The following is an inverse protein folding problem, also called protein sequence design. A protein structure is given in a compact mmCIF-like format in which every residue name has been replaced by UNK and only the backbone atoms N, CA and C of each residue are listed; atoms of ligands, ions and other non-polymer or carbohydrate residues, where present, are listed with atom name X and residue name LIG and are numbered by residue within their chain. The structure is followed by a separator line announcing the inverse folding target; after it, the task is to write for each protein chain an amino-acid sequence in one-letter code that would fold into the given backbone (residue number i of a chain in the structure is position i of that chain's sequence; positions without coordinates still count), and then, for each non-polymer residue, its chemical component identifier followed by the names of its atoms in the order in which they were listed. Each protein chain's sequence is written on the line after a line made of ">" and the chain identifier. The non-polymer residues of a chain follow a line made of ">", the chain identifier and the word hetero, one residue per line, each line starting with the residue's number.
data_IF_353014659887
#
_entry.id   IF_353014659887
#
_cell.length_a   1.000
_cell.length_b   1.000
_cell.length_c   1.000
_cell.angle_alpha   90.00
_cell.angle_beta   90.00
_cell.angle_gamma   90.00
#
_symmetry.space_group_name_H-M   'P 1'
#
loop_
_entity.id
_entity.type
_entity.pdbx_description
1 polymer ?
#
# COMPACT_ATOMS: atom_id res chain seq x y z
N UNK A 1 1.82 -56.42 84.31
CA UNK A 1 1.20 -57.00 83.10
C UNK A 1 1.04 -55.81 82.68
N UNK A 2 1.89 -55.44 81.68
CA UNK A 2 2.38 -54.08 80.95
C UNK A 2 2.02 -53.95 79.85
N UNK A 3 0.83 -53.87 79.41
CA UNK A 3 0.41 -52.93 77.83
C UNK A 3 1.08 -52.53 76.79
N UNK A 4 1.89 -52.63 75.79
CA UNK A 4 2.32 -52.22 75.00
C UNK A 4 1.49 -51.44 73.40
N UNK A 5 1.44 -50.55 73.64
CA UNK A 5 0.57 -49.48 72.72
C UNK A 5 1.51 -49.25 71.51
N UNK A 6 1.05 -49.98 69.89
CA UNK A 6 1.41 -49.93 68.94
C UNK A 6 1.34 -48.59 68.35
N UNK A 7 2.05 -47.02 68.05
CA UNK A 7 1.88 -46.20 67.03
C UNK A 7 1.97 -46.42 65.66
N UNK A 8 0.87 -46.70 65.03
CA UNK A 8 0.75 -46.51 64.00
C UNK A 8 1.28 -45.11 62.73
N UNK A 9 2.41 -44.89 62.68
CA UNK A 9 2.88 -43.48 61.20
C UNK A 9 2.33 -43.75 60.14
N UNK A 10 1.56 -42.73 59.97
CA UNK A 10 0.50 -42.98 58.44
C UNK A 10 1.50 -41.85 57.96
N UNK A 11 2.11 -42.67 56.72
CA UNK A 11 2.87 -41.90 55.80
C UNK A 11 1.84 -40.89 55.17
N UNK A 12 1.30 -39.51 54.92
CA UNK A 12 0.69 -39.12 53.76
C UNK A 12 1.64 -38.45 52.70
N UNK A 13 1.35 -38.85 51.68
CA UNK A 13 2.20 -39.00 50.37
C UNK A 13 1.66 -37.77 49.90
N UNK A 14 1.56 -36.74 50.26
CA UNK A 14 1.37 -35.13 49.03
C UNK A 14 1.88 -35.69 47.74
N UNK A 15 1.01 -35.76 46.73
CA UNK A 15 1.24 -35.81 45.63
C UNK A 15 0.89 -34.44 44.71
N UNK A 16 2.13 -33.46 44.88
CA UNK A 16 2.06 -32.16 43.98
C UNK A 16 1.77 -32.58 42.85
N UNK A 17 0.43 -32.57 42.01
CA UNK A 17 0.57 -32.56 40.47
C UNK A 17 0.57 -31.26 40.01
N UNK A 18 2.14 -31.47 39.67
CA UNK A 18 2.25 -30.13 38.59
C UNK A 18 1.56 -30.23 37.41
N UNK A 19 0.16 -29.12 37.58
CA UNK A 19 -0.75 -28.57 36.39
C UNK A 19 0.90 -28.74 35.37
N UNK A 20 1.05 -29.29 34.29
CA UNK A 20 1.62 -28.42 32.87
C UNK A 20 0.70 -27.28 32.52
N UNK A 21 0.92 -26.53 32.58
CA UNK A 21 0.14 -25.26 31.89
C UNK A 21 0.02 -25.72 30.47
N UNK A 22 -0.60 -25.82 29.92
CA UNK A 22 -0.49 -26.18 28.38
C UNK A 22 -0.50 -24.43 27.51
N UNK A 23 0.78 -24.79 26.91
CA UNK A 23 1.58 -23.50 26.60
C UNK A 23 0.35 -22.74 25.39
N UNK A 24 0.10 -21.72 25.67
CA UNK A 24 -0.92 -20.89 24.43
C UNK A 24 -0.14 -20.59 23.03
N UNK A 25 -1.08 -20.36 22.14
CA UNK A 25 -0.50 -20.12 20.52
C UNK A 25 0.07 -18.59 20.95
N UNK A 26 0.22 -17.62 21.74
CA UNK A 26 0.69 -16.61 22.32
C UNK A 26 1.93 -16.68 22.68
N UNK A 27 2.49 -17.55 24.18
CA UNK A 27 3.06 -18.06 24.14
C UNK A 27 4.28 -18.99 23.19
N UNK A 28 3.21 -19.64 22.22
CA UNK A 28 4.12 -20.71 21.61
C UNK A 28 4.96 -19.34 20.65
N UNK A 29 4.42 -17.94 19.83
CA UNK A 29 4.90 -16.95 19.08
C UNK A 29 5.82 -16.21 19.81
N UNK A 30 5.49 -15.82 20.76
CA UNK A 30 7.00 -15.20 21.70
C UNK A 30 7.58 -15.73 21.80
N UNK A 31 7.55 -17.41 22.33
CA UNK A 31 8.81 -17.98 22.35
C UNK A 31 9.70 -17.91 20.97
N UNK A 32 8.91 -18.31 19.63
CA UNK A 32 9.60 -18.52 18.57
C UNK A 32 10.31 -17.18 18.41
N UNK A 33 9.82 -15.73 18.21
CA UNK A 33 10.11 -14.43 18.26
C UNK A 33 11.40 -13.84 19.83
N UNK A 34 11.50 -14.67 20.68
CA UNK A 34 12.34 -14.61 21.81
C UNK A 34 13.74 -15.91 20.72
N UNK A 35 13.68 -16.46 20.38
CA UNK A 35 14.99 -17.63 19.84
C UNK A 35 15.13 -16.31 18.53
N UNK A 36 14.50 -16.40 17.78
CA UNK A 36 15.10 -15.29 16.61
C UNK A 36 15.78 -14.29 17.29
N UNK A 37 15.69 -13.62 17.83
CA UNK A 37 16.07 -12.35 18.89
C UNK A 37 17.34 -12.92 19.00
N UNK A 38 17.54 -14.08 19.91
CA UNK A 38 18.38 -14.24 20.37
C UNK A 38 19.65 -15.06 19.29
N UNK A 39 19.55 -15.08 17.94
CA UNK A 39 19.65 -15.61 16.84
C UNK A 39 19.88 -17.62 17.46
N UNK A 40 18.64 -17.97 17.77
CA UNK A 40 18.93 -19.68 18.08
C UNK A 40 18.33 -19.99 17.63
N UNK A 41 18.57 -20.09 16.15
CA UNK A 41 17.55 -20.21 14.91
C UNK A 41 17.54 -21.51 14.50
N UNK A 42 18.01 -22.67 15.60
CA UNK A 42 18.23 -24.21 15.42
C UNK A 42 17.04 -24.34 16.78
N UNK A 43 16.94 -23.64 17.73
CA UNK A 43 15.62 -23.77 18.67
C UNK A 43 14.42 -23.45 18.01
N UNK A 44 14.51 -22.30 17.31
CA UNK A 44 12.85 -21.69 16.38
C UNK A 44 12.80 -22.86 15.59
N UNK A 45 13.70 -23.18 14.67
CA UNK A 45 13.36 -25.07 13.94
C UNK A 45 12.55 -25.65 14.73
N UNK A 46 13.05 -25.89 15.68
CA UNK A 46 12.45 -27.19 16.36
C UNK A 46 11.05 -26.74 16.62
N UNK A 47 10.70 -25.60 16.78
CA UNK A 47 8.95 -25.37 17.39
C UNK A 47 8.36 -25.57 15.76
N UNK A 48 9.12 -25.81 14.55
CA UNK A 48 7.94 -25.95 13.74
C UNK A 48 7.61 -27.54 13.21
N UNK A 49 6.65 -27.19 12.60
CA UNK A 49 6.04 -28.34 12.01
C UNK A 49 6.75 -29.14 10.93
N UNK A 50 7.25 -30.67 10.36
CA UNK A 50 8.33 -30.98 9.23
C UNK A 50 7.88 -30.30 8.74
N UNK A 51 6.84 -29.82 7.45
CA UNK A 51 6.27 -29.36 6.27
C UNK A 51 6.75 -28.06 6.16
N UNK A 52 6.86 -27.10 7.76
CA UNK A 52 7.58 -25.86 7.80
C UNK A 52 8.90 -25.51 8.00
N UNK A 53 9.55 -26.96 8.46
CA UNK A 53 10.92 -26.88 8.89
C UNK A 53 11.65 -27.37 7.56
N UNK A 54 10.92 -28.17 6.47
CA UNK A 54 11.00 -28.10 5.07
C UNK A 54 11.59 -27.04 4.63
N UNK A 55 9.93 -26.30 4.69
CA UNK A 55 9.86 -24.99 3.56
C UNK A 55 10.76 -23.92 4.05
N UNK A 56 11.29 -23.53 5.15
CA UNK A 56 11.72 -22.54 5.83
C UNK A 56 13.35 -22.99 6.63
N UNK A 57 14.12 -23.70 5.84
CA UNK A 57 15.17 -24.02 6.90
C UNK A 57 16.01 -22.93 7.67
N UNK A 58 16.50 -23.09 9.44
CA UNK A 58 16.72 -22.28 9.90
C UNK A 58 17.84 -21.00 9.72
N UNK A 59 18.62 -21.52 8.81
CA UNK A 59 20.07 -20.92 7.69
C UNK A 59 19.09 -19.81 7.04
N UNK A 60 18.25 -19.48 6.04
CA UNK A 60 17.41 -18.95 5.58
C UNK A 60 16.36 -17.95 6.35
N UNK A 61 15.98 -18.48 8.02
CA UNK A 61 15.66 -17.70 9.06
C UNK A 61 16.18 -16.38 9.30
N UNK A 62 17.88 -17.00 9.51
CA UNK A 62 18.55 -16.30 10.45
C UNK A 62 18.75 -15.09 9.23
N UNK A 63 18.70 -15.24 8.06
CA UNK A 63 19.43 -14.41 7.21
C UNK A 63 18.13 -13.45 6.76
N UNK A 64 16.64 -13.75 7.14
CA UNK A 64 15.85 -13.03 6.53
C UNK A 64 15.59 -12.15 8.04
N UNK A 65 15.64 -12.48 9.41
CA UNK A 65 15.77 -12.25 10.25
C UNK A 65 16.82 -10.96 10.03
N UNK A 66 17.56 -10.99 10.07
CA UNK A 66 18.95 -10.35 10.29
C UNK A 66 18.76 -8.90 9.18
N UNK A 67 17.96 -9.38 8.09
CA UNK A 67 18.10 -8.48 6.74
C UNK A 67 16.67 -6.95 7.36
N UNK A 68 15.93 -7.46 8.68
CA UNK A 68 15.30 -6.57 8.95
C UNK A 68 15.66 -5.60 9.64
N UNK A 69 16.82 -5.79 10.53
CA UNK A 69 17.42 -5.04 11.40
C UNK A 69 17.14 -5.19 12.50
N UNK A 70 17.54 -4.37 13.46
CA UNK A 70 17.34 -4.72 15.00
C UNK A 70 16.02 -4.18 15.49
N UNK A 71 15.59 -5.45 16.06
CA UNK A 71 14.20 -4.69 17.02
C UNK A 71 14.24 -4.08 17.64
N UNK A 72 13.29 -2.96 17.59
CA UNK A 72 13.01 -2.21 18.95
C UNK A 72 12.36 -2.37 19.99
N UNK A 73 10.58 -2.83 19.44
CA UNK A 73 9.77 -3.05 20.00
C UNK A 73 8.86 -4.23 19.46
N UNK A 74 8.42 -4.48 20.57
CA UNK A 74 7.08 -5.95 20.12
C UNK A 74 5.81 -5.37 20.47
N UNK A 75 4.67 -4.93 19.63
CA UNK A 75 3.25 -4.88 20.10
C UNK A 75 2.43 -6.26 20.94
N UNK A 76 1.94 -5.24 20.94
CA UNK A 76 0.63 -6.41 21.59
C UNK A 76 -0.05 -7.80 20.50
N UNK A 77 0.25 -9.18 20.97
CA UNK A 77 -0.61 -9.72 19.83
C UNK A 77 -1.95 -10.22 19.86
N UNK A 78 -2.20 -10.34 18.76
CA UNK A 78 -3.92 -10.61 18.53
C UNK A 78 -3.98 -11.71 17.60
N UNK A 79 -4.90 -12.47 18.18
CA UNK A 79 -4.94 -13.85 17.82
C UNK A 79 -6.48 -14.62 17.24
N UNK A 80 -6.53 -14.98 16.24
CA UNK A 80 -7.86 -14.91 15.26
C UNK A 80 -7.42 -16.95 15.06
N UNK A 81 -8.52 -17.57 15.60
CA UNK A 81 -8.69 -19.06 14.92
C UNK A 81 -9.19 -19.42 13.46
N UNK A 82 -8.62 -19.99 12.66
CA UNK A 82 -9.23 -20.36 11.39
C UNK A 82 -9.30 -22.25 11.27
N UNK A 83 -9.70 -22.60 11.12
CA UNK A 83 -10.12 -24.25 10.85
C UNK A 83 -8.81 -24.94 11.52
N UNK A 84 -9.00 -24.89 13.05
CA UNK A 84 -8.50 -25.43 13.97
C UNK A 84 -6.68 -25.12 13.92
N UNK A 85 -6.24 -23.80 13.35
CA UNK A 85 -5.67 -23.05 13.80
C UNK A 85 -5.50 -21.79 14.16
N UNK A 86 -4.32 -21.65 15.18
CA UNK A 86 -4.30 -20.46 15.38
C UNK A 86 -3.02 -19.42 14.93
N UNK A 87 -3.83 -18.17 13.94
CA UNK A 87 -3.00 -17.08 13.60
C UNK A 87 -2.53 -16.34 15.01
N UNK A 88 -1.48 -16.06 15.31
CA UNK A 88 -0.92 -14.78 15.75
C UNK A 88 -0.27 -13.58 15.28
N UNK A 89 -0.89 -12.76 15.29
CA UNK A 89 0.01 -11.46 14.97
C UNK A 89 0.09 -10.73 15.83
N UNK A 90 1.92 -10.27 15.80
CA UNK A 90 2.93 -9.71 16.37
C UNK A 90 2.89 -8.62 15.88
N UNK A 91 3.17 -7.22 16.19
CA UNK A 91 3.37 -6.31 15.69
C UNK A 91 4.51 -5.96 16.04
N UNK A 92 5.98 -6.09 15.24
CA UNK A 92 7.20 -5.45 15.68
C UNK A 92 7.48 -4.63 15.07
N UNK A 93 8.24 -3.92 15.58
CA UNK A 93 8.89 -2.53 15.02
C UNK A 93 10.38 -2.79 14.98
N UNK A 94 11.23 -2.60 13.94
CA UNK A 94 12.38 -2.39 13.90
C UNK A 94 13.52 -1.47 13.29
N UNK A 95 14.77 -1.38 13.40
CA UNK A 95 15.42 -0.19 12.92
C UNK A 95 15.01 0.38 11.68
N UNK A 96 14.89 -0.50 10.61
CA UNK A 96 14.13 -0.86 9.09
C UNK A 96 12.74 0.00 8.78
N UNK A 97 11.93 -0.57 9.66
CA UNK A 97 10.59 -0.26 9.55
C UNK A 97 9.58 -1.13 10.67
N UNK A 98 8.58 -1.01 10.82
CA UNK A 98 7.50 -1.95 11.78
C UNK A 98 6.91 -3.27 10.20
N UNK A 99 6.56 -4.16 11.27
CA UNK A 99 5.99 -5.30 10.29
C UNK A 99 5.11 -5.89 11.04
N UNK A 100 4.30 -7.01 11.00
CA UNK A 100 3.43 -8.06 11.48
C UNK A 100 3.93 -9.02 11.28
N UNK A 101 4.45 -9.65 12.32
CA UNK A 101 4.85 -11.41 11.95
C UNK A 101 3.27 -12.10 12.15
N UNK A 102 3.10 -12.66 11.12
CA UNK A 102 1.56 -13.34 11.71
C UNK A 102 2.61 -15.04 11.81
N UNK A 103 2.48 -15.21 12.55
CA UNK A 103 2.91 -16.76 13.19
C UNK A 103 1.55 -17.93 13.09
N UNK A 104 1.47 -19.35 12.23
CA UNK A 104 0.14 -19.70 12.67
C UNK A 104 0.72 -20.93 13.65
N UNK A 105 0.13 -21.12 14.38
CA UNK A 105 0.44 -22.13 15.38
C UNK A 105 -0.72 -23.89 15.71
N UNK A 106 -0.35 -24.78 15.32
CA UNK A 106 -1.19 -25.45 15.03
C UNK A 106 -1.67 -26.52 16.70
N UNK A 107 -2.64 -27.10 16.20
CA UNK A 107 -3.03 -28.01 17.75
C UNK A 107 -2.56 -28.45 18.88
N UNK A 108 -1.22 -28.98 18.26
CA UNK A 108 -0.25 -29.21 19.41
C UNK A 108 0.94 -28.01 19.38
N UNK A 109 0.65 -27.15 19.30
CA UNK A 109 1.25 -25.85 19.65
C UNK A 109 2.90 -25.78 18.78
N UNK A 110 3.01 -26.48 17.61
CA UNK A 110 3.87 -25.99 16.95
C UNK A 110 3.39 -24.86 15.37
N UNK A 111 4.59 -24.33 15.33
CA UNK A 111 4.47 -23.25 14.34
C UNK A 111 4.39 -24.13 13.06
N UNK A 112 3.03 -23.84 12.39
CA UNK A 112 2.60 -24.28 10.86
C UNK A 112 3.05 -23.54 9.90
N UNK A 113 3.57 -21.94 10.05
CA UNK A 113 3.97 -21.48 9.19
C UNK A 113 4.25 -19.60 10.00
N UNK A 114 4.63 -18.90 8.95
CA UNK A 114 5.75 -17.60 9.66
C UNK A 114 5.71 -16.74 8.35
N UNK A 115 5.11 -15.51 8.67
CA UNK A 115 5.45 -14.54 7.50
C UNK A 115 5.27 -13.10 8.06
N UNK A 116 6.43 -12.32 7.58
CA UNK A 116 6.53 -11.20 8.20
C UNK A 116 5.61 -9.97 6.49
N UNK A 117 4.88 -9.28 7.38
CA UNK A 117 3.83 -8.36 6.52
C UNK A 117 4.65 -7.23 6.70
N UNK A 118 3.86 -6.17 5.82
CA UNK A 118 4.57 -4.19 6.12
C UNK A 118 2.91 -4.47 7.66
N UNK A 119 3.57 -3.80 8.52
CA UNK A 119 2.29 -3.52 10.07
C UNK A 119 1.10 -2.49 9.14
N UNK A 120 0.20 -3.01 9.62
CA UNK A 120 -1.32 -2.40 9.14
C UNK A 120 -0.90 -0.72 10.07
N UNK A 121 -1.38 0.46 8.75
CA UNK A 121 -0.91 1.78 9.38
C UNK A 121 -1.58 1.80 10.79
N UNK A 122 -1.48 2.57 11.83
CA UNK A 122 -2.39 2.73 12.24
C UNK A 122 -3.27 3.06 11.98
N UNK A 123 -4.85 3.47 12.33
CA UNK A 123 -5.93 4.04 12.30
C UNK A 123 -5.33 5.57 11.93
N UNK A 124 -5.90 6.18 10.85
CA UNK A 124 -6.17 7.33 11.07
C UNK A 124 -6.53 8.45 11.89
N UNK A 125 -6.24 9.55 12.64
CA UNK A 125 -6.58 10.09 13.59
C UNK A 125 -7.77 10.27 13.33
N UNK A 126 -9.08 10.47 14.32
CA UNK A 126 -10.25 11.17 13.77
C UNK A 126 -9.93 12.57 13.83
N UNK A 127 -10.82 13.27 12.60
CA UNK A 127 -10.74 14.78 12.32
C UNK A 127 -11.00 15.76 13.36
N UNK A 128 -10.31 17.00 13.88
CA UNK A 128 -10.43 18.26 14.91
C UNK A 128 -12.27 18.37 15.02
N UNK A 129 -12.75 18.13 16.23
CA UNK A 129 -14.23 18.50 16.26
C UNK A 129 -14.76 19.83 15.64
N UNK A 130 -13.82 20.69 15.04
CA UNK A 130 -14.05 22.51 14.85
C UNK A 130 -13.64 22.27 13.23
N UNK A 131 -13.69 20.80 12.47
CA UNK A 131 -13.53 20.86 11.27
C UNK A 131 -14.21 21.53 10.73
N UNK A 132 -14.24 22.10 9.34
CA UNK A 132 -15.43 22.65 8.51
C UNK A 132 -15.66 21.62 7.34
N UNK A 133 -15.48 20.02 8.27
CA UNK A 133 -15.97 18.95 7.06
C UNK A 133 -16.46 18.12 8.12
N UNK A 134 -16.93 16.60 7.67
CA UNK A 134 -17.10 15.94 8.23
C UNK A 134 -17.06 15.02 7.61
N UNK A 135 -15.81 13.18 8.11
CA UNK A 135 -15.38 12.10 7.54
C UNK A 135 -16.82 11.32 7.62
N UNK A 136 -17.55 10.63 6.65
CA UNK A 136 -18.13 9.47 6.81
C UNK A 136 -18.03 8.02 5.94
N UNK A 137 -17.98 7.23 6.56
CA UNK A 137 -18.06 5.67 5.53
C UNK A 137 -18.78 6.10 4.18
N UNK A 138 -18.56 5.31 3.23
CA UNK A 138 -18.56 5.74 1.80
C UNK A 138 -18.23 4.06 1.20
N UNK A 139 -19.01 3.61 0.37
CA UNK A 139 -18.97 2.22 -0.71
C UNK A 139 -19.17 2.39 -1.78
N UNK A 140 -18.08 2.46 -2.51
CA UNK A 140 -17.51 2.19 -4.12
C UNK A 140 -18.71 0.74 -4.19
N UNK A 141 -19.49 1.13 -5.02
CA UNK A 141 -20.30 -0.48 -5.60
C UNK A 141 -19.41 -1.17 -6.97
N UNK A 142 -18.80 -1.74 -6.93
CA UNK A 142 -18.57 -2.78 -7.97
C UNK A 142 -19.00 -4.06 -8.47
N UNK A 143 -18.54 -4.74 -9.31
CA UNK A 143 -19.81 -6.22 -9.68
C UNK A 143 -19.12 -7.18 -9.01
N UNK A 144 -17.42 -7.14 -8.47
CA UNK A 144 -17.52 -8.26 -7.78
C UNK A 144 -17.75 -7.58 -5.89
N UNK A 145 -18.17 -6.60 -5.69
CA UNK A 145 -18.85 -6.44 -4.62
C UNK A 145 -18.13 -4.96 -3.84
N UNK A 146 -18.18 -4.40 -2.92
CA UNK A 146 -18.45 -2.78 -3.01
C UNK A 146 -17.01 -3.10 -2.42
N UNK A 147 -16.26 -1.73 -2.75
CA UNK A 147 -15.23 -0.99 -2.19
C UNK A 147 -15.53 -0.32 -0.82
N UNK A 148 -14.66 -0.62 0.42
CA UNK A 148 -14.73 0.16 1.61
C UNK A 148 -13.90 1.42 1.56
N UNK A 149 -15.03 2.81 1.83
CA UNK A 149 -14.16 3.98 1.57
C UNK A 149 -14.11 5.57 2.74
N UNK A 150 -14.18 6.40 2.53
CA UNK A 150 -14.37 7.44 3.56
C UNK A 150 -14.55 8.95 2.36
N UNK A 151 -15.74 9.47 2.40
CA UNK A 151 -16.28 10.69 2.17
C UNK A 151 -16.07 11.52 2.82
N UNK A 152 -14.96 12.61 2.66
CA UNK A 152 -14.44 14.02 3.23
C UNK A 152 -15.86 15.11 2.76
N UNK A 153 -16.39 15.71 3.90
CA UNK A 153 -17.78 16.41 2.93
C UNK A 153 -18.05 17.48 3.48
N UNK A 154 -17.16 18.68 2.91
CA UNK A 154 -17.91 20.21 3.90
C UNK A 154 -18.52 20.67 4.01
N UNK A 155 -18.86 21.05 5.15
CA UNK A 155 -19.76 21.33 6.15
C UNK A 155 -20.64 22.68 5.27
N UNK A 156 -21.68 23.07 5.15
CA UNK A 156 -22.57 24.26 5.13
C UNK A 156 -23.57 23.93 3.69
N UNK A 157 -23.74 24.85 2.90
CA UNK A 157 -24.69 24.16 2.22
C UNK A 157 -24.25 24.23 0.50
N UNK A 158 -24.24 22.80 -0.08
CA UNK A 158 -23.86 22.49 -1.22
C UNK A 158 -24.92 22.65 -2.24
N UNK A 159 -24.85 22.24 -3.51
CA UNK A 159 -24.23 21.01 -3.41
C UNK A 159 -22.24 21.60 -4.26
N UNK A 160 -21.40 20.46 -3.54
CA UNK A 160 -20.31 20.71 -3.71
C UNK A 160 -19.48 20.23 -4.88
N UNK A 161 -18.20 21.12 -5.00
CA UNK A 161 -17.76 20.25 -6.52
C UNK A 161 -16.84 18.92 -5.56
N UNK A 162 -16.42 17.66 -6.26
CA UNK A 162 -15.92 16.76 -5.61
C UNK A 162 -14.92 16.18 -6.58
N UNK A 163 -13.98 15.79 -5.89
CA UNK A 163 -13.18 14.76 -6.30
C UNK A 163 -12.79 13.41 -6.05
N UNK A 164 -12.48 12.29 -7.02
CA UNK A 164 -12.25 11.29 -6.45
C UNK A 164 -10.68 10.93 -6.73
N UNK A 165 -9.91 10.50 -5.59
CA UNK A 165 -8.26 10.50 -5.26
C UNK A 165 -8.33 8.57 -5.72
N UNK A 166 -7.07 8.64 -7.04
CA UNK A 166 -6.99 7.55 -7.69
C UNK A 166 -5.54 6.68 -7.23
N UNK A 167 -5.62 5.51 -6.91
CA UNK A 167 -4.36 5.36 -6.08
C UNK A 167 -3.08 5.31 -7.96
N UNK A 168 -1.62 5.37 -6.95
CA UNK A 168 -0.31 4.62 -7.41
C UNK A 168 -0.88 2.75 -7.45
N UNK A 169 0.35 2.70 -8.16
CA UNK A 169 0.65 1.55 -8.28
C UNK A 169 0.55 0.23 -6.94
N UNK A 170 0.33 -0.55 -7.30
CA UNK A 170 0.06 -1.60 -5.95
C UNK A 170 -0.89 -1.52 -5.18
N UNK A 171 -1.10 -1.88 -3.90
CA UNK A 171 -2.68 -2.48 -3.11
C UNK A 171 -2.57 -1.93 -2.22
N UNK A 172 -3.37 -0.57 -2.58
CA UNK A 172 -2.91 0.84 -1.49
C UNK A 172 -4.33 0.50 -0.50
N UNK A 173 -4.07 1.07 0.31
CA UNK A 173 -4.91 1.73 1.17
C UNK A 173 -6.05 3.09 0.68
N UNK A 174 -7.12 3.43 1.20
CA UNK A 174 -7.95 4.69 0.76
C UNK A 174 -7.23 5.73 1.06
N UNK A 175 -6.10 5.83 1.98
CA UNK A 175 -5.03 6.81 2.60
C UNK A 175 -3.44 6.94 1.38
N UNK A 176 -3.38 6.04 1.17
CA UNK A 176 -2.21 5.88 -0.22
C UNK A 176 -0.84 5.42 1.30
N UNK A 177 -1.28 4.62 1.86
CA UNK A 177 -0.19 4.90 3.37
C UNK A 177 0.87 4.10 2.56
N UNK A 178 2.48 4.92 3.07
CA UNK A 178 3.46 4.60 2.33
C UNK A 178 4.29 5.10 4.12
N UNK A 179 4.75 3.74 4.83
CA UNK A 179 5.40 4.21 5.94
C UNK A 179 4.65 5.07 7.50
N UNK A 180 4.68 6.05 7.76
CA UNK A 180 4.04 6.83 8.54
C UNK A 180 3.25 8.03 7.74
N UNK A 181 3.18 7.74 6.20
CA UNK A 181 3.05 9.40 5.73
C UNK A 181 1.77 8.81 4.99
N UNK A 182 0.24 9.33 4.74
CA UNK A 182 -0.95 9.42 4.38
C UNK A 182 -1.27 10.43 3.62
N UNK A 183 -0.51 10.65 1.84
CA UNK A 183 -0.89 11.48 1.24
C UNK A 183 -2.52 11.84 0.76
N UNK A 184 -3.05 10.78 0.32
CA UNK A 184 -4.74 10.56 0.71
C UNK A 184 -5.05 11.36 1.72
N UNK A 185 -5.17 11.38 2.94
CA UNK A 185 -5.76 11.59 3.62
C UNK A 185 -5.36 13.76 4.23
N UNK A 186 -3.66 13.41 3.95
CA UNK A 186 -3.79 15.34 3.29
C UNK A 186 -4.47 15.82 2.78
N UNK A 187 -4.70 15.61 1.00
CA UNK A 187 -5.28 16.12 0.27
C UNK A 187 -7.01 16.35 0.45
N UNK A 188 -7.45 15.09 1.02
CA UNK A 188 -8.69 15.24 1.65
C UNK A 188 -9.04 16.03 2.07
N UNK A 189 -8.75 16.01 3.77
CA UNK A 189 -8.79 16.68 4.77
C UNK A 189 -8.99 18.58 4.20
N UNK A 190 -7.60 18.73 3.55
CA UNK A 190 -7.13 19.58 3.08
C UNK A 190 -8.43 20.52 1.89
N UNK A 191 -8.85 19.88 1.13
CA UNK A 191 -9.39 20.11 0.28
C UNK A 191 -10.96 20.44 0.78
N UNK A 192 -11.27 19.65 1.17
CA UNK A 192 -12.38 19.15 2.69
C UNK A 192 -12.76 20.66 2.85
N UNK A 193 -11.66 20.66 3.43
CA UNK A 193 -11.82 22.83 4.48
C UNK A 193 -11.37 23.42 3.83
N UNK A 194 -11.09 23.16 2.45
CA UNK A 194 -11.73 24.31 1.37
C UNK A 194 -12.98 24.54 0.36
N UNK A 195 -13.71 23.74 1.00
CA UNK A 195 -15.49 23.41 0.36
C UNK A 195 -15.55 22.35 -0.76
N UNK A 196 -14.31 21.30 -1.18
CA UNK A 196 -14.44 20.42 -2.10
C UNK A 196 -14.23 19.13 -1.46
N UNK A 197 -15.38 18.06 -1.48
CA UNK A 197 -16.00 17.01 -1.14
C UNK A 197 -14.70 15.90 -1.97
N UNK A 198 -14.26 14.75 -1.14
CA UNK A 198 -13.51 14.18 -1.25
C UNK A 198 -14.01 12.86 -1.24
N UNK A 199 -13.40 12.10 -2.40
CA UNK A 199 -14.03 10.79 -1.81
C UNK A 199 -12.82 9.62 -2.12
N UNK A 200 -12.09 8.98 -1.35
CA UNK A 200 -10.73 7.87 -1.29
C UNK A 200 -11.04 6.85 -0.70
N UNK A 201 -10.85 5.68 -1.51
CA UNK A 201 -11.30 4.15 -1.16
C UNK A 201 -10.37 2.89 -0.88
N UNK A 202 -10.26 2.18 -1.05
CA UNK A 202 -9.41 1.16 -0.60
C UNK A 202 -9.35 0.32 -2.14
N UNK A 203 -7.98 0.36 -2.86
CA UNK A 203 -7.89 -0.16 -3.81
C UNK A 203 -8.65 -1.67 -3.41
N UNK A 204 -9.21 -2.25 -4.56
CA UNK A 204 -9.26 -4.05 -5.07
C UNK A 204 -8.21 -4.80 -4.83
N UNK A 205 -6.75 -4.74 -5.03
CA UNK A 205 -5.99 -5.21 -4.49
C UNK A 205 -5.64 -5.44 -3.35
N UNK A 206 -6.40 -4.51 -2.60
CA UNK A 206 -5.69 -4.03 -0.89
C UNK A 206 -6.51 -5.30 -0.45
N UNK A 207 -7.81 -5.06 -0.26
CA UNK A 207 -9.11 -5.80 0.21
C UNK A 207 -10.12 -6.98 -0.22
N UNK A 208 -9.40 -7.06 -1.52
CA UNK A 208 -10.22 -8.35 -2.32
C UNK A 208 -9.04 -9.11 -3.12
N UNK A 209 -7.69 -9.15 -2.71
CA UNK A 209 -6.92 -9.76 -3.55
C UNK A 209 -7.05 -11.12 -4.03
N UNK A 210 -7.93 -11.95 -3.55
CA UNK A 210 -8.80 -13.01 -4.47
C UNK A 210 -9.33 -13.08 -5.85
N UNK A 211 -9.68 -11.45 -5.95
CA UNK A 211 -10.40 -11.23 -7.28
C UNK A 211 -9.63 -11.35 -8.46
N UNK A 212 -8.31 -11.17 -7.90
CA UNK A 212 -7.21 -11.50 -8.88
C UNK A 212 -6.02 -12.57 -9.22
N UNK A 213 -6.21 -13.53 -8.11
CA UNK A 213 -5.37 -14.70 -7.66
C UNK A 213 -5.48 -15.62 -8.72
N UNK A 214 -6.27 -15.95 -9.64
CA UNK A 214 -6.68 -17.06 -10.35
C UNK A 214 -6.66 -17.22 -12.02
N UNK A 215 -7.09 -15.51 -12.44
CA UNK A 215 -7.53 -14.96 -13.31
C UNK A 215 -6.64 -14.02 -14.22
N UNK A 216 -6.41 -14.01 -15.52
CA UNK A 216 -5.85 -12.78 -16.02
C UNK A 216 -6.65 -11.43 -15.80
N UNK A 217 -6.28 -10.57 -15.78
CA UNK A 217 -6.53 -9.39 -15.16
C UNK A 217 -5.75 -8.27 -16.03
N UNK A 218 -6.40 -6.91 -16.24
CA UNK A 218 -5.74 -5.27 -16.76
C UNK A 218 -5.56 -4.74 -15.14
N UNK A 219 -5.11 -3.31 -16.03
CA UNK A 219 -5.11 -2.45 -15.12
C UNK A 219 -6.12 -1.65 -14.97
N UNK A 220 -7.40 -1.61 -16.08
CA UNK A 220 -8.51 -1.60 -16.07
C UNK A 220 -9.21 -1.99 -15.28
N UNK A 221 -8.74 -3.28 -15.10
CA UNK A 221 -9.55 -4.32 -13.77
C UNK A 221 -9.17 -3.97 -12.19
N UNK A 222 -7.83 -3.37 -11.90
CA UNK A 222 -7.83 -2.94 -10.74
C UNK A 222 -7.93 -1.72 -10.63
N UNK A 223 -7.87 -0.84 -12.04
CA UNK A 223 -7.77 1.21 -11.46
C UNK A 223 -8.95 1.64 -11.93
N UNK A 224 -9.12 1.44 -13.06
CA UNK A 224 -9.81 1.97 -14.31
C UNK A 224 -11.49 1.87 -13.84
N UNK A 225 -11.86 0.56 -14.13
CA UNK A 225 -13.34 0.20 -13.37
C UNK A 225 -13.56 1.08 -12.29
N UNK A 226 -12.72 0.59 -11.49
CA UNK A 226 -12.66 1.15 -10.03
C UNK A 226 -13.10 2.52 -9.70
N UNK A 227 -12.32 3.42 -10.39
CA UNK A 227 -12.40 4.90 -10.69
C UNK A 227 -14.28 5.28 -11.12
N UNK A 228 -14.05 4.39 -12.03
CA UNK A 228 -15.15 4.80 -12.85
C UNK A 228 -16.72 4.94 -11.92
N UNK A 229 -16.31 3.57 -10.76
CA UNK A 229 -17.79 3.26 -10.61
C UNK A 229 -17.74 4.04 -9.06
N UNK A 230 -16.67 4.60 -8.67
CA UNK A 230 -16.62 5.71 -7.53
C UNK A 230 -17.12 7.17 -8.21
N UNK A 231 -16.47 7.46 -9.27
CA UNK A 231 -17.10 8.59 -10.19
C UNK A 231 -18.91 8.84 -9.84
N UNK A 232 -19.54 7.13 -10.61
CA UNK A 232 -20.96 6.81 -10.68
C UNK A 232 -21.33 7.44 -9.49
N UNK A 233 -21.01 6.99 -8.41
CA UNK A 233 -21.49 6.53 -7.01
C UNK A 233 -21.70 8.46 -6.40
N UNK A 234 -20.52 8.47 -6.24
CA UNK A 234 -20.27 10.40 -6.17
C UNK A 234 -21.49 10.98 -6.58
N UNK A 235 -21.27 10.69 -8.01
CA UNK A 235 -22.24 11.70 -8.70
C UNK A 235 -23.45 11.71 -8.22
N UNK A 236 -24.25 10.48 -7.92
CA UNK A 236 -25.73 10.27 -7.24
C UNK A 236 -25.85 11.09 -5.73
N UNK A 237 -24.62 11.60 -5.21
CA UNK A 237 -24.40 11.72 -3.74
C UNK A 237 -25.05 12.60 -3.28
N UNK A 238 -26.13 12.92 -1.93
CA UNK A 238 -26.51 14.02 -1.96
C UNK A 238 -25.46 15.01 -1.36
N UNK A 239 -25.49 16.39 -1.81
CA UNK A 239 -24.98 17.33 -1.62
C UNK A 239 -23.54 17.70 -2.38
N UNK A 240 -23.65 16.93 -3.30
CA UNK A 240 -22.54 16.45 -4.54
C UNK A 240 -23.03 17.42 -5.46
N UNK A 241 -22.37 18.40 -6.43
CA UNK A 241 -22.50 18.59 -7.73
C UNK A 241 -22.05 17.69 -8.70
N UNK A 242 -22.97 16.69 -9.82
CA UNK A 242 -22.93 15.67 -10.30
C UNK A 242 -22.01 16.65 -11.57
N UNK A 243 -22.34 18.09 -12.03
CA UNK A 243 -21.14 18.57 -13.34
C UNK A 243 -19.96 19.00 -12.66
N UNK A 244 -19.58 18.97 -11.69
CA UNK A 244 -17.97 19.25 -10.93
C UNK A 244 -17.29 18.30 -9.97
N UNK A 245 -17.40 17.41 -10.80
CA UNK A 245 -17.08 15.59 -10.39
C UNK A 245 -15.45 15.79 -11.19
N UNK A 246 -14.16 15.79 -10.62
CA UNK A 246 -12.78 15.70 -10.60
C UNK A 246 -12.20 14.30 -10.66
N UNK A 247 -11.00 13.73 -11.20
CA UNK A 247 -10.31 12.69 -10.85
C UNK A 247 -8.79 13.87 -10.75
N UNK A 248 -8.39 13.68 -9.94
CA UNK A 248 -6.99 13.27 -9.06
C UNK A 248 -6.42 12.34 -8.82
N UNK A 249 -5.26 11.89 -9.84
CA UNK A 249 -4.88 10.20 -10.02
C UNK A 249 -3.28 11.07 -9.77
N UNK A 250 -2.77 9.61 -8.54
CA UNK A 250 -1.20 9.68 -7.99
C UNK A 250 -0.57 8.74 -8.93
N UNK A 251 0.90 9.16 -9.17
CA UNK A 251 1.24 8.07 -9.56
C UNK A 251 0.83 7.18 -11.28
N UNK A 252 0.86 5.68 -10.92
CA UNK A 252 -0.41 5.12 -12.03
C UNK A 252 -1.99 5.74 -11.93
N UNK A 253 -2.13 5.79 -11.00
CA UNK A 253 -3.46 6.38 -10.97
C UNK A 253 -3.65 7.82 -12.06
N UNK A 254 -2.51 8.89 -11.85
CA UNK A 254 -2.30 10.00 -13.30
C UNK A 254 -2.27 9.76 -13.81
N UNK A 255 -1.56 8.38 -14.40
CA UNK A 255 -0.97 7.88 -15.64
C UNK A 255 -2.51 7.63 -16.33
N UNK A 256 -3.72 6.90 -15.65
CA UNK A 256 -4.65 6.17 -16.08
C UNK A 256 -5.73 7.35 -16.23
N UNK A 257 -5.91 8.17 -15.67
CA UNK A 257 -6.70 9.46 -15.25
C UNK A 257 -7.28 10.02 -16.57
N UNK A 258 -6.44 9.93 -17.58
CA UNK A 258 -6.87 10.38 -19.42
C UNK A 258 -7.68 9.48 -19.70
N UNK A 259 -7.45 7.84 -19.55
CA UNK A 259 -8.11 6.68 -19.49
C UNK A 259 -9.92 7.04 -19.09
N UNK A 260 -9.27 6.90 -17.89
CA UNK A 260 -10.70 7.08 -16.66
C UNK A 260 -11.51 7.97 -17.49
N UNK A 261 -11.20 9.45 -18.17
CA UNK A 261 -12.11 10.51 -18.66
C UNK A 261 -12.66 9.86 -19.64
N UNK A 262 -11.64 8.97 -20.60
CA UNK A 262 -12.62 8.33 -21.76
C UNK A 262 -13.99 7.63 -21.15
N UNK A 263 -14.06 6.72 -20.40
CA UNK A 263 -14.51 5.90 -19.89
C UNK A 263 -16.23 6.42 -19.06
N UNK A 264 -15.69 7.79 -18.80
CA UNK A 264 -16.83 8.48 -17.81
C UNK A 264 -17.18 9.95 -18.19
N UNK A 265 -18.39 10.14 -18.89
CA UNK A 265 -18.86 11.01 -19.06
C UNK A 265 -18.87 12.10 -18.05
N UNK A 266 -19.20 12.42 -16.68
CA UNK A 266 -19.23 13.13 -15.62
C UNK A 266 -17.96 14.02 -15.04
N UNK A 267 -16.56 13.16 -15.46
CA UNK A 267 -15.42 13.92 -15.36
C UNK A 267 -15.53 15.41 -16.00
N UNK A 268 -15.62 16.38 -14.87
CA UNK A 268 -15.59 17.27 -15.25
C UNK A 268 -14.11 18.14 -15.64
N UNK A 269 -12.43 17.25 -15.10
CA UNK A 269 -11.97 18.04 -15.18
C UNK A 269 -10.48 16.52 -14.46
N UNK A 270 -9.23 16.88 -14.81
CA UNK A 270 -8.30 16.09 -14.18
C UNK A 270 -7.10 17.02 -13.37
N UNK A 271 -6.78 16.41 -12.55
CA UNK A 271 -5.41 16.51 -11.63
C UNK A 271 -4.73 15.39 -11.95
N UNK A 272 -3.54 15.51 -12.22
CA UNK A 272 -2.71 14.68 -12.98
C UNK A 272 -1.08 14.59 -12.02
N UNK A 273 -1.17 14.03 -10.55
CA UNK A 273 -0.09 13.88 -9.59
C UNK A 273 0.98 13.30 -9.57
N UNK A 274 2.16 13.63 -9.90
CA UNK A 274 3.40 12.66 -9.85
C UNK A 274 3.29 11.65 -11.24
N UNK A 275 2.53 11.69 -12.35
CA UNK A 275 1.97 11.19 -13.31
C UNK A 275 2.70 10.43 -14.49
N UNK A 276 3.46 9.47 -14.59
CA UNK A 276 3.66 8.86 -15.35
C UNK A 276 3.60 8.77 -16.79
N UNK A 277 4.66 9.37 -17.45
CA UNK A 277 4.38 9.67 -19.07
C UNK A 277 4.62 8.37 -20.02
N UNK A 278 5.42 7.94 -19.17
CA UNK A 278 6.10 6.22 -19.89
C UNK A 278 5.35 5.06 -19.49
N UNK A 279 5.33 3.86 -19.99
CA UNK A 279 5.31 2.58 -19.46
C UNK A 279 5.90 2.35 -18.07
N UNK A 280 5.57 1.55 -17.04
CA UNK A 280 6.03 1.04 -15.77
C UNK A 280 6.94 0.23 -16.45
N UNK A 281 7.18 -0.45 -17.06
CA UNK A 281 8.36 -1.52 -17.65
C UNK A 281 9.49 -0.80 -18.42
N UNK A 282 9.48 0.51 -18.24
CA UNK A 282 10.01 1.34 -18.92
C UNK A 282 10.64 2.11 -17.43
N UNK A 283 10.00 2.35 -16.42
CA UNK A 283 10.25 3.19 -15.00
C UNK A 283 11.00 2.24 -14.37
N UNK A 284 10.60 0.85 -14.13
CA UNK A 284 10.81 0.02 -13.11
C UNK A 284 12.17 -0.22 -12.76
N UNK A 285 13.54 -0.44 -13.93
CA UNK A 285 14.81 -0.72 -14.12
C UNK A 285 15.25 0.72 -13.92
N UNK A 286 14.69 2.47 -14.39
CA UNK A 286 15.31 2.83 -14.42
C UNK A 286 15.63 3.46 -12.47
N UNK A 287 14.09 3.19 -11.76
CA UNK A 287 14.08 3.22 -10.41
C UNK A 287 15.00 2.37 -9.23
N UNK A 288 15.13 1.16 -10.17
CA UNK A 288 16.13 0.17 -9.13
C UNK A 288 16.92 0.74 -9.36
N UNK A 289 17.85 0.51 -11.07
CA UNK A 289 19.13 1.54 -10.89
C UNK A 289 19.48 2.69 -10.28
N UNK A 290 18.55 3.70 -10.29
CA UNK A 290 18.91 4.94 -9.21
C UNK A 290 18.92 4.52 -8.28
N UNK A 291 18.49 3.73 -7.39
CA UNK A 291 18.27 3.70 -5.89
C UNK A 291 19.22 2.70 -5.40
N UNK A 292 20.04 2.13 -6.23
CA UNK A 292 21.34 0.98 -6.08
C UNK A 292 22.14 1.97 -6.26
N UNK A 293 22.38 2.76 -7.16
CA UNK A 293 23.26 3.63 -7.44
C UNK A 293 23.73 4.83 -6.40
N UNK A 294 22.24 5.07 -5.69
CA UNK A 294 22.51 6.02 -4.46
C UNK A 294 23.67 5.20 -3.38
N UNK A 295 23.84 4.25 -3.13
CA UNK A 295 24.57 3.68 -2.01
C UNK A 295 25.99 2.83 -2.64
N UNK A 296 26.17 3.86 -3.81
CA UNK A 296 27.83 3.56 -4.58
C UNK A 296 27.66 2.46 -5.69
N UNK A 297 28.49 1.66 -5.75
CA UNK A 297 28.93 1.06 -6.78
C UNK A 297 27.98 -0.05 -6.98
N UNK A 298 27.24 -0.55 -7.94
CA UNK A 298 26.29 -1.85 -7.54
C UNK A 298 27.22 -3.42 -7.63
N UNK A 299 26.75 -3.73 -6.95
CA UNK A 299 27.73 -5.14 -6.43
C UNK A 299 27.43 -6.19 -7.18
N UNK A 300 27.57 -7.56 -7.00
CA UNK A 300 27.41 -8.74 -8.13
C UNK A 300 25.89 -9.13 -7.96
N UNK A 301 25.46 -9.14 -7.09
CA UNK A 301 24.06 -9.65 -6.72
C UNK A 301 22.74 -8.63 -7.08
N UNK A 302 23.60 -7.53 -7.02
CA UNK A 302 22.53 -6.41 -7.39
C UNK A 302 22.49 -6.18 -8.87
N UNK A 303 23.62 -6.32 -9.28
CA UNK A 303 23.50 -6.61 -11.06
C UNK A 303 22.70 -8.03 -11.51
N UNK A 304 23.03 -8.90 -10.81
CA UNK A 304 22.04 -10.18 -11.16
C UNK A 304 20.90 -9.85 -11.06
N UNK A 305 20.31 -9.03 -9.66
CA UNK A 305 18.86 -8.69 -10.23
C UNK A 305 18.82 -7.97 -10.82
N UNK A 306 19.34 -6.84 -10.95
CA UNK A 306 19.12 -6.04 -12.49
C UNK A 306 19.12 -6.94 -13.98
N UNK A 307 19.51 -7.59 -14.37
CA UNK A 307 19.75 -8.58 -15.34
C UNK A 307 18.84 -9.29 -15.06
N UNK A 308 18.00 -10.20 -13.73
CA UNK A 308 16.80 -10.65 -14.07
C UNK A 308 15.56 -9.77 -14.06
N UNK A 309 15.41 -8.96 -13.44
CA UNK A 309 14.59 -7.65 -14.09
C UNK A 309 14.13 -7.50 -15.75
N UNK A 310 15.43 -6.83 -16.15
CA UNK A 310 15.37 -6.91 -17.48
C UNK A 310 14.98 -7.97 -18.32
N UNK A 311 15.57 -9.54 -18.09
CA UNK A 311 15.05 -10.32 -18.72
C UNK A 311 13.69 -10.65 -18.46
N UNK A 312 12.59 -10.48 -17.22
CA UNK A 312 11.58 -10.25 -17.13
C UNK A 312 10.86 -9.55 -17.52
N UNK A 313 11.42 -8.01 -17.96
CA UNK A 313 10.51 -7.09 -18.61
C UNK A 313 10.71 -7.54 -20.37
N UNK A 314 11.63 -8.00 -20.81
CA UNK A 314 11.78 -8.20 -22.20
C UNK A 314 10.62 -9.54 -22.35
N UNK A 315 10.25 -10.52 -21.44
CA UNK A 315 9.43 -11.55 -21.41
C UNK A 315 8.04 -10.84 -21.65
N UNK A 316 7.76 -9.57 -20.22
CA UNK A 316 6.21 -9.29 -20.54
C UNK A 316 6.07 -8.16 -21.80
N UNK A 317 6.98 -8.27 -22.64
CA UNK A 317 7.24 -7.14 -23.72
C UNK A 317 6.78 -8.39 -25.05
N UNK A 318 7.56 -9.74 -24.60
CA UNK A 318 7.34 -10.53 -25.80
C UNK A 318 5.67 -10.93 -25.88
N UNK A 319 5.41 -11.70 -27.15
CA UNK A 319 3.69 -12.72 -27.03
C UNK A 319 4.22 -13.78 -26.53
N UNK A 320 5.01 -14.34 -26.03
CA UNK A 320 4.90 -15.96 -25.33
C UNK A 320 3.83 -15.59 -24.43
N UNK A 321 3.72 -16.99 -24.16
CA UNK A 321 2.61 -17.45 -22.70
C UNK A 321 3.55 -17.84 -21.74
N UNK A 322 4.07 -16.27 -20.83
CA UNK A 322 5.10 -16.55 -19.54
C UNK A 322 3.82 -16.71 -18.25
N UNK A 323 4.54 -17.44 -17.56
CA UNK A 323 3.82 -17.51 -16.43
C UNK A 323 3.89 -16.45 -15.36
N UNK A 324 3.15 -15.93 -14.65
CA UNK A 324 3.17 -14.64 -14.19
C UNK A 324 4.40 -14.09 -12.80
N UNK A 325 4.59 -15.79 -12.24
CA UNK A 325 5.83 -15.84 -11.58
C UNK A 325 7.11 -15.17 -12.32
N UNK A 326 6.87 -15.56 -13.49
CA UNK A 326 8.42 -15.20 -14.13
C UNK A 326 8.56 -13.91 -14.75
N UNK A 327 7.40 -13.33 -14.49
CA UNK A 327 7.00 -11.73 -14.95
C UNK A 327 7.27 -10.64 -13.74
N UNK A 328 7.28 -9.31 -13.86
CA UNK A 328 7.61 -8.50 -13.22
C UNK A 328 6.58 -8.19 -12.29
N UNK A 329 6.90 -7.64 -11.07
CA UNK A 329 5.74 -8.31 -9.47
C UNK A 329 5.32 -9.08 -9.91
N UNK A 330 5.33 -10.52 -10.77
CA UNK A 330 4.36 -11.36 -10.06
C UNK A 330 2.77 -11.31 -10.91
N UNK A 331 3.06 -10.17 -12.13
CA UNK A 331 1.37 -9.50 -12.32
C UNK A 331 1.78 -10.64 -14.00
N UNK A 332 0.55 -10.65 -14.52
CA UNK A 332 -0.03 -11.81 -15.70
C UNK A 332 0.45 -10.62 -16.78
N UNK A 333 0.72 -11.83 -18.03
CA UNK A 333 0.99 -10.97 -19.35
C UNK A 333 -0.04 -10.11 -19.87
N UNK A 334 -1.31 -10.05 -19.47
CA UNK A 334 -2.62 -9.63 -19.75
C UNK A 334 -2.40 -8.84 -19.11
N UNK A 335 -1.78 -8.06 -17.99
CA UNK A 335 -1.47 -6.59 -17.34
C UNK A 335 -0.79 -5.94 -18.14
N UNK A 336 0.39 -6.47 -18.39
CA UNK A 336 1.60 -6.32 -19.13
C UNK A 336 1.37 -5.51 -20.76
N UNK A 337 0.76 -6.55 -21.18
CA UNK A 337 0.36 -6.19 -22.85
C UNK A 337 -0.58 -5.09 -22.86
N UNK A 338 -1.68 -4.89 -22.11
CA UNK A 338 -2.63 -3.63 -21.92
C UNK A 338 -2.17 -2.75 -21.23
N UNK A 339 -1.22 -2.90 -20.33
CA UNK A 339 0.02 -1.81 -19.77
C UNK A 339 0.69 -0.96 -21.06
N UNK A 340 1.33 -1.72 -21.88
CA UNK A 340 2.12 -0.85 -22.77
C UNK A 340 1.56 -0.77 -23.84
N UNK A 341 0.24 -0.90 -23.78
CA UNK A 341 -0.71 -0.17 -24.89
C UNK A 341 -1.34 1.45 -24.85
N UNK A 342 -0.76 1.56 -23.35
CA UNK A 342 -1.20 2.99 -22.79
C UNK A 342 -0.31 4.04 -23.21
N UNK A 343 -0.91 5.58 -24.00
CA UNK A 343 -0.33 6.20 -24.09
C UNK A 343 -1.01 7.57 -23.45
N UNK A 344 -0.11 7.95 -21.91
CA UNK A 344 -1.32 8.52 -21.29
C UNK A 344 -1.86 10.02 -21.70
N UNK A 345 -0.25 10.21 -22.47
CA UNK A 345 -0.20 11.78 -23.56
C UNK A 345 -1.04 11.82 -24.73
N UNK A 346 -1.19 10.67 -25.09
CA UNK A 346 -2.23 10.56 -26.53
C UNK A 346 -3.72 11.15 -26.00
N UNK A 347 -3.81 9.69 -24.86
CA UNK A 347 -5.40 9.97 -24.51
C UNK A 347 -5.57 11.27 -24.01
N UNK A 348 -4.95 11.92 -23.27
CA UNK A 348 -5.17 13.47 -22.67
C UNK A 348 -5.17 14.57 -23.71
N UNK A 349 -4.12 14.23 -24.92
CA UNK A 349 -4.64 14.66 -26.20
C UNK A 349 -6.08 15.01 -26.84
N UNK A 350 -6.82 13.61 -26.86
CA UNK A 350 -7.91 13.98 -27.05
C UNK A 350 -9.59 14.49 -26.52
N UNK A 351 -9.05 14.87 -24.90
CA UNK A 351 -9.92 15.60 -24.26
C UNK A 351 -10.17 16.97 -24.50
N UNK A 352 -11.27 16.81 -23.70
CA UNK A 352 -11.56 18.61 -23.96
C UNK A 352 -11.64 19.20 -22.43
N UNK A 353 -11.64 18.10 -21.66
CA UNK A 353 -11.55 18.65 -19.81
C UNK A 353 -10.13 19.57 -19.54
N UNK A 354 -10.21 20.47 -18.54
CA UNK A 354 -9.12 20.77 -18.31
C UNK A 354 -8.69 20.15 -17.36
N UNK A 355 -6.92 19.91 -17.73
CA UNK A 355 -5.95 19.04 -16.85
C UNK A 355 -5.38 20.22 -15.94
N UNK A 356 -4.74 19.73 -14.94
CA UNK A 356 -3.74 20.40 -13.91
C UNK A 356 -2.88 19.29 -13.43
N UNK A 357 -1.62 19.60 -14.01
CA UNK A 357 -0.52 18.62 -14.20
C UNK A 357 0.05 18.99 -12.25
N UNK A 358 0.60 18.03 -11.64
CA UNK A 358 1.80 18.54 -10.62
C UNK A 358 2.69 17.27 -10.67
N UNK A 359 4.10 18.11 -10.10
CA UNK A 359 5.18 17.63 -10.04
C UNK A 359 6.24 17.91 -9.16
N UNK A 360 6.87 16.86 -8.44
CA UNK A 360 7.93 17.00 -7.23
C UNK A 360 9.41 17.42 -7.86
N UNK A 361 9.65 18.11 -8.12
CA UNK A 361 11.35 18.18 -8.17
C UNK A 361 12.22 17.22 -7.96
N UNK A 362 12.01 16.88 -6.89
CA UNK A 362 12.91 15.52 -6.34
C UNK A 362 11.78 14.28 -6.24
N UNK A 363 11.40 14.35 -7.28
CA UNK A 363 10.82 12.88 -7.33
C UNK A 363 11.21 12.15 -8.01
N UNK A 364 11.59 10.85 -7.43
CA UNK A 364 12.48 10.07 -8.19
C UNK A 364 12.19 8.51 -8.79
N UNK A 365 10.45 8.57 -7.99
CA UNK A 365 10.18 7.41 -9.42
C UNK A 365 9.33 8.05 -10.62
N UNK A 366 8.73 9.13 -10.75
CA UNK A 366 8.39 9.80 -11.87
C UNK A 366 9.16 11.33 -12.06
N UNK A 367 10.51 10.58 -12.94
CA UNK A 367 11.54 11.63 -13.02
C UNK A 367 11.07 13.04 -14.35
N UNK A 368 12.09 14.16 -14.24
CA UNK A 368 11.76 14.86 -15.16
C UNK A 368 11.56 14.78 -16.58
N UNK A 369 12.15 13.49 -17.38
CA UNK A 369 11.93 12.84 -18.29
C UNK A 369 10.43 12.97 -18.57
N UNK A 370 10.02 12.25 -17.76
CA UNK A 370 8.14 12.24 -17.78
C UNK A 370 7.65 13.56 -17.59
N UNK A 371 7.89 14.47 -16.95
CA UNK A 371 7.58 15.66 -16.49
C UNK A 371 8.07 16.70 -18.25
N UNK A 372 9.00 16.37 -18.75
CA UNK A 372 9.31 17.19 -20.28
C UNK A 372 8.31 16.42 -21.68
N UNK A 373 7.84 15.26 -21.15
CA UNK A 373 6.84 14.23 -22.28
C UNK A 373 5.51 15.13 -22.05
N UNK A 374 5.36 15.07 -20.88
CA UNK A 374 3.70 15.91 -20.92
C UNK A 374 4.00 17.27 -20.99
N UNK A 375 4.70 18.37 -21.11
CA UNK A 375 4.78 19.31 -21.08
C UNK A 375 4.56 19.30 -23.31
N UNK A 376 5.83 18.44 -23.52
CA UNK A 376 5.83 18.43 -24.81
C UNK A 376 4.48 18.00 -25.73
N UNK A 377 3.58 17.62 -25.19
CA UNK A 377 2.63 16.88 -25.03
C UNK A 377 1.81 17.22 -25.35
N UNK A 378 1.47 18.16 -24.75
CA UNK A 378 -0.07 19.33 -24.33
C UNK A 378 0.47 20.25 -24.35
N UNK A 379 1.59 20.93 -24.97
CA UNK A 379 1.76 22.75 -24.76
C UNK A 379 1.07 23.13 -25.69
N UNK A 380 0.19 22.94 -26.62
CA UNK A 380 -0.79 23.69 -27.48
C UNK A 380 -2.24 23.28 -26.82
N UNK A 381 -2.12 22.84 -25.92
CA UNK A 381 -3.58 22.55 -25.54
C UNK A 381 -3.91 23.91 -24.08
N UNK A 382 -4.78 24.80 -24.53
CA UNK A 382 -4.94 25.50 -23.58
C UNK A 382 -5.91 25.79 -22.38
N UNK A 383 -6.32 24.41 -22.11
CA UNK A 383 -7.40 24.00 -21.23
C UNK A 383 -6.00 23.07 -20.04
N UNK A 384 -5.17 23.40 -20.43
CA UNK A 384 -3.88 22.66 -19.69
C UNK A 384 -3.03 23.21 -18.67
N UNK A 385 -3.11 23.17 -17.27
CA UNK A 385 -2.10 24.32 -16.53
C UNK A 385 -0.88 23.31 -15.75
N UNK A 386 -0.19 23.48 -15.52
CA UNK A 386 1.28 23.00 -15.16
C UNK A 386 2.01 23.27 -14.01
N UNK A 387 2.22 22.78 -13.07
CA UNK A 387 2.81 23.13 -11.50
C UNK A 387 3.82 22.25 -10.92
N UNK A 388 5.19 22.90 -10.90
CA UNK A 388 6.44 22.28 -10.50
C UNK A 388 6.86 22.89 -9.13
N UNK A 389 6.84 22.07 -7.99
CA UNK A 389 7.55 22.04 -6.82
C UNK A 389 8.98 21.51 -6.66
N UNK A 390 9.74 21.99 -7.05
CA UNK A 390 11.18 21.87 -6.96
C UNK A 390 11.67 20.97 -5.40
N UNK A 391 10.81 21.25 -4.19
CA UNK A 391 11.36 20.71 -2.99
C UNK A 391 10.62 19.21 -2.53
N UNK A 392 9.93 19.04 -3.97
CA UNK A 392 8.79 17.55 -3.35
C UNK A 392 8.91 16.70 -3.84
N UNK A 393 8.93 15.56 -3.02
CA UNK A 393 9.24 14.16 -3.31
C UNK A 393 7.85 13.41 -3.91
N UNK A 394 8.37 12.16 -4.55
CA UNK A 394 7.02 11.40 -4.95
C UNK A 394 5.55 12.03 -4.05
N UNK A 395 5.43 11.51 -2.89
CA UNK A 395 4.53 11.88 -1.90
C UNK A 395 3.92 13.48 -1.75
N UNK A 396 4.77 14.55 -2.49
CA UNK A 396 3.95 15.88 -2.10
C UNK A 396 4.79 16.25 -0.93
N UNK A 397 5.67 15.56 -0.15
CA UNK A 397 6.71 16.28 0.59
C UNK A 397 7.81 17.03 0.76
N UNK A 398 8.34 18.00 1.40
CA UNK A 398 9.42 18.84 0.85
C UNK A 398 10.29 18.24 1.80
N UNK A 399 11.19 18.43 0.80
CA UNK A 399 12.79 17.66 1.61
C UNK A 399 14.02 18.98 0.87
N UNK A 400 15.06 18.33 1.07
CA UNK A 400 16.56 18.68 0.52
C UNK A 400 17.24 17.73 -0.25
N UNK A 401 17.87 18.28 -0.70
CA UNK A 401 19.10 17.63 -1.74
C UNK A 401 18.08 16.63 -2.22
N UNK A 402 19.13 15.57 -3.19
CA UNK A 402 18.65 14.47 -3.87
C UNK A 402 17.27 13.94 -3.25
N UNK A 403 16.47 13.32 -3.81
CA UNK A 403 15.57 12.29 -2.63
C UNK A 403 15.72 11.13 -3.06
N UNK A 404 15.66 10.50 -1.84
CA UNK A 404 15.91 9.24 -1.65
C UNK A 404 14.22 8.18 -0.84
N UNK A 405 14.38 7.00 -0.78
CA UNK A 405 13.52 5.89 -0.09
C UNK A 405 13.49 6.40 1.46
N UNK A 406 14.44 6.54 1.95
CA UNK A 406 14.56 6.54 3.43
C UNK A 406 13.60 7.97 3.64
N UNK A 407 13.24 8.96 3.15
CA UNK A 407 12.47 9.70 3.21
C UNK A 407 11.25 9.25 3.69
N UNK A 408 10.56 8.28 3.33
CA UNK A 408 9.32 7.81 2.92
C UNK A 408 9.19 7.05 4.54
N UNK A 409 10.62 6.92 5.08
CA UNK A 409 10.01 6.54 6.59
C UNK A 409 9.90 7.43 7.77
N UNK A 410 9.75 8.78 7.19
CA UNK A 410 9.95 9.66 8.04
C UNK A 410 8.46 10.26 8.12
N UNK A 411 8.00 10.80 9.47
CA UNK A 411 7.04 11.53 9.42
C UNK A 411 6.69 12.68 8.60
N UNK A 412 5.79 12.53 7.44
CA UNK A 412 5.51 13.87 6.93
C UNK A 412 4.49 14.26 6.17
N UNK A 413 4.03 15.43 5.78
CA UNK A 413 2.56 16.21 5.31
C UNK A 413 3.03 16.47 3.59
N UNK A 414 1.76 16.09 2.78
CA UNK A 414 1.60 16.87 1.55
C UNK A 414 1.76 18.46 1.71
N UNK A 415 2.37 19.15 0.88
CA UNK A 415 2.66 20.68 1.02
C UNK A 415 1.55 21.03 0.85
N UNK A 416 1.42 22.15 1.98
CA UNK A 416 0.08 22.82 1.82
C UNK A 416 -0.40 23.74 0.33
N UNK A 417 0.85 24.49 0.25
CA UNK A 417 0.90 24.88 -1.30
C UNK A 417 0.10 23.89 -2.45
N UNK A 418 0.09 22.53 -2.53
CA UNK A 418 0.04 21.90 -3.47
C UNK A 418 -1.41 22.08 -3.37
N UNK A 419 -2.10 21.66 -2.00
CA UNK A 419 -3.36 21.52 -2.29
C UNK A 419 -4.23 23.14 -2.43
N UNK A 420 -3.70 23.55 -1.90
CA UNK A 420 -4.54 25.03 -2.31
C UNK A 420 -4.10 25.60 -3.95
N UNK A 421 -3.33 24.89 -4.72
CA UNK A 421 -3.06 25.24 -5.77
C UNK A 421 -4.85 24.74 -6.55
N UNK A 422 -4.68 23.08 -6.09
CA UNK A 422 -5.63 22.02 -6.74
C UNK A 422 -6.91 22.82 -6.49
N UNK A 423 -7.17 23.25 -4.95
CA UNK A 423 -8.65 23.86 -4.61
C UNK A 423 -8.63 25.79 -5.21
N UNK A 424 -7.89 26.39 -5.58
CA UNK A 424 -7.97 27.67 -6.67
C UNK A 424 -8.36 26.88 -7.62
N UNK A 425 -7.59 25.88 -8.50
CA UNK A 425 -7.70 24.99 -10.08
C UNK A 425 -9.27 24.77 -9.69
N UNK A 426 -10.05 24.03 -9.19
CA UNK A 426 -11.13 23.80 -9.28
C UNK A 426 -12.08 25.35 -8.92
N UNK A 427 -12.28 25.61 -7.77
CA UNK A 427 -12.96 26.97 -7.84
C UNK A 427 -13.12 27.71 -8.77
N UNK A 428 -11.79 27.70 -9.83
CA UNK A 428 -11.61 28.63 -11.05
C UNK A 428 -12.71 28.30 -12.11
N UNK A 429 -12.90 27.23 -11.89
CA UNK A 429 -13.94 26.26 -13.17
C UNK A 429 -15.49 26.21 -12.34
N UNK A 430 -16.29 26.90 -11.99
CA UNK A 430 -16.94 26.83 -11.47
C UNK A 430 -18.27 27.96 -12.44
#
# INVERSE_FOLDING_TARGET
>A
MRTLTRWGSTLLMLCTSTLAHATSPEQTASALLDHLEADRTTAAEAMFTPEMAKAVPGAQLRTLWQSLGELRERGTARTTTHEGMTIVVVPLTFANGALDAQIVVDAQQRVAGLMFKPAAAPAAPAPPADAPYRESSFEVPTPTGALPGTLAMPTGRGPFPAVVLVHGSGPQDRDETVGPNRPFLDVARGLAAQGIAVLRYDKRTKVRPQDFASRDFTMDDETTDDAVAAINALAGTPGIDPGRLYVMGHSQGGMLAPRIAQHSDKVAGLILWSAPARSLLTLLPEQNRYLLGLRGEISTEEQAFLDTLDAQIAAARGTADVPAKDLPLGLPASYWRAFERVDPVADARTLTQPILLLQGGRDIQVIDTDWQLWKRGLSRQRSVTFRDYPSLNHLGIAGQGPGTLEEYASPGHVLPQLIDDVARWIKARS
#
